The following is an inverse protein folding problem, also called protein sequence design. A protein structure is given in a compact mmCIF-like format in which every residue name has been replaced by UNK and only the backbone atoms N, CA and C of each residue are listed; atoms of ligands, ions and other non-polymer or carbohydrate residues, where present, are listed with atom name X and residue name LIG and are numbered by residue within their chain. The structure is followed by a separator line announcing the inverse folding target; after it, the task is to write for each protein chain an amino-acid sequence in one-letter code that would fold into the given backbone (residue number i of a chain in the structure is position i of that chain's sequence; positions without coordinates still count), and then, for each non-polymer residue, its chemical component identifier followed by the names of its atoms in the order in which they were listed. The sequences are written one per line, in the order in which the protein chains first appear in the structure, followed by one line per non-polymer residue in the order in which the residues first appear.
data_IF_705403636029
#
_entry.id   IF_705403636029
#
_cell.length_a   1.000
_cell.length_b   1.000
_cell.length_c   1.000
_cell.angle_alpha   90.00
_cell.angle_beta   90.00
_cell.angle_gamma   90.00
#
_symmetry.space_group_name_H-M   'P 1'
#
loop_
_entity.id
_entity.type
_entity.pdbx_description
1 polymer ?
#
# COMPACT_ATOMS: atom_id res chain seq x y z
N UNK A 1 34.63 14.32 -1.89
CA UNK A 1 33.55 13.65 -2.63
C UNK A 1 32.18 14.50 -1.92
N UNK A 2 32.02 15.56 -2.93
CA UNK A 2 30.83 16.52 -2.89
C UNK A 2 29.51 15.82 -3.02
N UNK A 3 28.63 15.82 -2.20
CA UNK A 3 27.57 15.18 -2.02
C UNK A 3 26.49 16.04 -2.75
N UNK A 4 26.01 15.53 -4.23
CA UNK A 4 25.16 16.60 -5.18
C UNK A 4 24.11 16.29 -4.72
N UNK A 5 23.54 17.53 -3.97
CA UNK A 5 21.79 18.01 -3.30
C UNK A 5 21.34 17.89 -4.61
N UNK A 6 20.52 17.03 -5.14
CA UNK A 6 19.18 17.10 -5.97
C UNK A 6 18.33 17.49 -5.48
N UNK A 7 18.21 19.12 -6.09
CA UNK A 7 16.99 19.88 -6.03
C UNK A 7 15.82 19.52 -6.53
N UNK A 8 15.16 18.90 -6.11
CA UNK A 8 13.82 18.47 -6.59
C UNK A 8 12.82 20.02 -6.48
N UNK A 9 12.27 20.52 -7.75
CA UNK A 9 11.21 21.55 -7.36
C UNK A 9 9.97 21.09 -7.12
N UNK A 10 9.37 21.29 -6.09
CA UNK A 10 8.24 20.96 -6.44
C UNK A 10 6.80 21.52 -7.05
N UNK A 11 6.11 20.31 -7.18
CA UNK A 11 4.44 20.44 -8.07
C UNK A 11 4.07 22.00 -7.65
N UNK A 12 4.05 22.84 -8.89
CA UNK A 12 3.38 23.94 -8.53
C UNK A 12 2.15 23.88 -7.61
N UNK A 13 1.76 24.53 -6.48
CA UNK A 13 0.51 24.42 -5.45
C UNK A 13 -1.11 24.36 -6.06
N UNK A 14 -1.15 24.93 -7.41
CA UNK A 14 -2.04 24.64 -8.21
C UNK A 14 -2.28 23.31 -8.83
N UNK A 15 -1.18 22.13 -8.90
CA UNK A 15 -1.13 21.30 -9.57
C UNK A 15 -2.15 19.88 -9.18
N UNK A 16 -2.76 19.52 -9.74
CA UNK A 16 -3.64 18.59 -8.97
C UNK A 16 -3.21 17.11 -10.04
N UNK A 17 -2.47 16.35 -9.67
CA UNK A 17 -2.09 15.54 -10.06
C UNK A 17 -3.34 13.92 -10.83
N UNK A 18 -4.54 14.19 -10.07
CA UNK A 18 -5.44 13.12 -10.26
C UNK A 18 -5.83 13.56 -11.48
N UNK A 19 -6.12 15.03 -11.53
CA UNK A 19 -6.95 15.38 -13.24
C UNK A 19 -5.83 15.10 -13.85
N UNK A 20 -4.22 15.39 -13.56
CA UNK A 20 -3.50 15.79 -14.69
C UNK A 20 -3.77 14.16 -15.38
N UNK A 21 -3.30 12.89 -14.73
CA UNK A 21 -3.65 11.89 -14.99
C UNK A 21 -4.79 10.80 -15.46
N UNK A 22 -5.96 11.44 -15.07
CA UNK A 22 -7.60 10.83 -14.94
C UNK A 22 -8.43 10.61 -16.55
N UNK A 23 -7.95 11.86 -17.41
CA UNK A 23 -8.75 11.07 -19.22
C UNK A 23 -7.86 9.76 -19.32
N UNK A 24 -6.40 10.08 -18.73
CA UNK A 24 -5.35 8.94 -19.95
C UNK A 24 -6.14 7.55 -19.19
N UNK A 25 -6.05 7.54 -17.69
CA UNK A 25 -6.50 6.36 -16.73
C UNK A 25 -8.13 6.12 -17.50
N UNK A 26 -8.97 7.01 -16.96
CA UNK A 26 -10.17 6.72 -18.15
C UNK A 26 -10.36 5.90 -19.70
N UNK A 27 -9.52 6.45 -20.11
CA UNK A 27 -9.10 6.37 -21.61
C UNK A 27 -9.31 5.00 -21.76
N UNK A 28 -7.73 4.18 -20.79
CA UNK A 28 -6.95 3.04 -21.28
C UNK A 28 -7.84 1.94 -20.26
N UNK A 29 -8.61 2.11 -19.29
CA UNK A 29 -9.02 1.30 -18.24
C UNK A 29 -10.62 0.88 -19.13
N UNK A 30 -11.05 2.11 -19.61
CA UNK A 30 -12.62 1.91 -20.47
C UNK A 30 -12.13 0.71 -21.89
N UNK A 31 -10.83 0.45 -22.45
CA UNK A 31 -10.38 -0.23 -23.11
C UNK A 31 -9.98 -1.64 -22.84
N UNK A 32 -9.28 -1.41 -21.86
CA UNK A 32 -8.29 -2.48 -21.68
C UNK A 32 -8.87 -3.64 -20.46
N UNK A 33 -9.84 -2.75 -19.31
CA UNK A 33 -10.10 -3.09 -18.03
C UNK A 33 -11.55 -2.35 -17.70
N UNK A 34 -12.59 -2.70 -18.61
CA UNK A 34 -13.56 -1.68 -18.08
C UNK A 34 -14.59 -2.19 -17.01
N UNK A 35 -14.04 -3.82 -16.27
CA UNK A 35 -14.75 -3.88 -15.42
C UNK A 35 -14.09 -3.09 -13.87
N UNK A 36 -13.08 -2.25 -14.40
CA UNK A 36 -12.27 -1.62 -13.50
C UNK A 36 -13.17 -0.08 -13.43
N UNK A 37 -14.16 0.61 -14.09
CA UNK A 37 -14.05 1.63 -14.30
C UNK A 37 -14.67 2.58 -13.55
N UNK A 38 -15.71 1.74 -12.38
CA UNK A 38 -16.30 2.37 -10.90
C UNK A 38 -15.34 2.73 -10.35
N UNK A 39 -13.80 2.00 -10.09
CA UNK A 39 -12.34 2.47 -9.39
C UNK A 39 -12.07 3.92 -9.72
N UNK A 40 -11.67 3.53 -11.02
CA UNK A 40 -11.58 4.72 -11.67
C UNK A 40 -12.59 5.92 -11.82
N UNK A 41 -13.79 5.79 -11.65
CA UNK A 41 -14.95 7.19 -11.43
C UNK A 41 -14.47 7.90 -10.49
N UNK A 42 -14.59 6.91 -9.49
CA UNK A 42 -14.24 6.97 -7.53
C UNK A 42 -13.36 7.77 -7.13
N UNK A 43 -12.20 7.94 -8.18
CA UNK A 43 -10.67 8.14 -8.13
C UNK A 43 -9.94 7.69 -7.10
N UNK A 44 -10.74 6.41 -6.89
CA UNK A 44 -9.43 5.39 -6.25
C UNK A 44 -8.70 4.49 -6.98
N UNK A 45 -8.85 4.34 -8.14
CA UNK A 45 -7.91 3.71 -9.07
C UNK A 45 -7.07 4.59 -9.94
N UNK A 46 -5.88 4.32 -10.21
CA UNK A 46 -5.41 5.65 -11.16
C UNK A 46 -3.52 4.66 -11.99
N UNK A 47 -3.79 5.17 -13.12
CA UNK A 47 -2.45 4.38 -13.85
C UNK A 47 -1.82 5.63 -14.25
N UNK A 48 -0.72 5.36 -14.16
CA UNK A 48 0.73 6.08 -14.25
C UNK A 48 1.38 5.43 -15.56
N UNK A 49 1.64 5.81 -16.59
CA UNK A 49 2.35 5.27 -17.89
C UNK A 49 3.89 5.83 -17.93
N UNK A 50 5.07 4.79 -18.10
CA UNK A 50 6.17 5.60 -18.19
C UNK A 50 6.51 6.56 -19.34
N UNK A 51 5.71 6.13 -20.28
CA UNK A 51 5.99 7.35 -21.54
C UNK A 51 5.50 8.49 -21.32
N UNK A 52 5.13 9.18 -20.10
CA UNK A 52 4.81 10.63 -19.40
C UNK A 52 6.37 11.14 -18.90
N UNK A 53 7.22 10.18 -18.24
CA UNK A 53 8.51 10.57 -17.84
C UNK A 53 9.50 10.47 -19.06
N UNK A 54 10.49 11.21 -19.29
CA UNK A 54 11.43 11.55 -20.06
C UNK A 54 12.29 9.99 -20.00
N UNK A 55 13.30 10.23 -21.24
CA UNK A 55 14.28 8.99 -20.62
C UNK A 55 15.19 8.70 -19.54
N UNK A 56 15.26 7.20 -18.99
CA UNK A 56 16.01 6.79 -17.89
C UNK A 56 17.16 7.32 -17.85
N UNK A 57 17.21 8.38 -16.80
CA UNK A 57 18.96 8.96 -16.80
C UNK A 57 19.87 7.62 -16.53
N UNK A 58 20.86 7.99 -17.72
CA UNK A 58 22.42 7.34 -17.23
C UNK A 58 22.81 6.47 -16.38
N UNK A 59 22.70 6.96 -15.00
CA UNK A 59 23.12 7.09 -13.77
C UNK A 59 22.12 6.02 -13.07
N UNK A 60 20.91 5.68 -14.00
CA UNK A 60 20.03 4.80 -13.35
C UNK A 60 20.04 3.46 -14.02
N UNK A 61 20.89 3.08 -14.98
CA UNK A 61 20.77 1.80 -15.79
C UNK A 61 20.69 0.50 -15.44
N UNK A 62 20.92 0.77 -14.29
CA UNK A 62 20.33 -1.23 -13.39
C UNK A 62 19.22 -1.29 -12.85
N UNK A 63 18.53 -0.36 -12.86
CA UNK A 63 16.83 0.12 -12.60
C UNK A 63 16.07 -0.33 -14.01
N UNK A 64 14.90 -0.78 -14.16
CA UNK A 64 14.21 -1.06 -15.25
C UNK A 64 13.14 -0.10 -14.42
N UNK A 65 12.46 0.99 -15.04
CA UNK A 65 11.06 1.85 -14.74
C UNK A 65 10.44 0.82 -15.74
N UNK A 66 9.17 0.40 -15.09
CA UNK A 66 7.87 -0.18 -14.98
C UNK A 66 7.36 0.15 -16.18
N UNK A 67 6.58 -0.43 -17.42
CA UNK A 67 5.85 0.38 -18.51
C UNK A 67 4.98 1.33 -18.09
N UNK A 68 3.96 0.37 -16.41
CA UNK A 68 2.90 0.77 -16.01
C UNK A 68 3.02 1.09 -14.73
N UNK A 69 2.49 1.52 -14.02
CA UNK A 69 2.28 1.63 -12.04
C UNK A 69 0.78 2.02 -12.38
N UNK A 70 0.04 0.65 -11.62
CA UNK A 70 -1.12 1.42 -11.05
C UNK A 70 -1.37 1.63 -9.43
N UNK A 71 -2.07 2.51 -9.19
CA UNK A 71 -1.89 2.82 -7.83
C UNK A 71 -3.66 3.07 -7.42
N UNK A 72 -3.81 2.08 -6.30
CA UNK A 72 -4.98 1.92 -5.89
C UNK A 72 -4.77 2.67 -4.46
N UNK A 73 -5.88 3.87 -4.72
CA UNK A 73 -6.42 3.85 -3.31
C UNK A 73 -6.91 2.69 -2.33
N UNK A 74 -6.58 2.84 -1.23
CA UNK A 74 -6.79 1.68 -0.09
C UNK A 74 -7.61 2.41 1.31
N UNK A 75 -8.41 1.86 2.18
CA UNK A 75 -8.61 2.07 3.38
C UNK A 75 -8.89 1.00 4.13
N UNK A 76 -7.62 1.15 5.30
CA UNK A 76 -7.39 -0.22 6.17
C UNK A 76 -8.33 -0.67 6.83
N UNK A 77 -9.22 -0.40 6.73
CA UNK A 77 -10.52 -1.11 7.72
C UNK A 77 -11.35 -1.30 6.47
N UNK A 78 -11.63 -0.99 5.28
CA UNK A 78 -12.42 -1.48 4.65
C UNK A 78 -12.71 -2.74 3.60
N UNK A 79 -13.84 -3.78 4.08
CA UNK A 79 -13.58 -4.94 3.52
C UNK A 79 -13.98 -5.01 2.29
N UNK A 80 -14.32 -3.73 1.82
CA UNK A 80 -14.61 -3.22 -0.01
C UNK A 80 -12.72 -2.73 -0.42
N UNK A 81 -12.31 -2.06 0.63
CA UNK A 81 -10.54 -2.18 -0.14
C UNK A 81 -10.03 -3.40 -0.34
N UNK A 82 -10.49 -4.31 0.63
CA UNK A 82 -9.98 -5.83 0.33
C UNK A 82 -10.41 -6.64 -1.31
N UNK A 83 -11.97 -6.55 -1.40
CA UNK A 83 -12.13 -6.91 -2.34
C UNK A 83 -12.02 -5.87 -3.30
N UNK A 84 -11.54 -4.59 -3.84
CA UNK A 84 -11.34 -3.88 -4.81
C UNK A 84 -9.85 -4.40 -4.82
N UNK A 85 -9.09 -4.70 -4.05
CA UNK A 85 -7.72 -5.15 -4.23
C UNK A 85 -7.43 -6.40 -5.34
N UNK A 86 -8.25 -7.23 -4.48
CA UNK A 86 -8.08 -8.46 -5.30
C UNK A 86 -8.40 -8.17 -6.45
N UNK A 87 -9.89 -7.91 -6.55
CA UNK A 87 -10.16 -7.73 -8.32
C UNK A 87 -9.28 -7.07 -9.37
N UNK A 88 -8.41 -5.98 -8.44
CA UNK A 88 -7.66 -5.26 -9.11
C UNK A 88 -6.58 -5.82 -9.53
N UNK A 89 -6.14 -6.96 -8.63
CA UNK A 89 -4.54 -7.71 -8.84
C UNK A 89 -4.99 -8.81 -9.96
N UNK A 90 -6.19 -8.89 -10.08
CA UNK A 90 -6.65 -10.34 -10.54
C UNK A 90 -6.79 -10.00 -11.79
N UNK A 91 -7.37 -8.73 -12.14
CA UNK A 91 -7.41 -8.19 -13.23
C UNK A 91 -6.20 -7.86 -13.91
N UNK A 92 -5.42 -6.76 -13.49
CA UNK A 92 -4.32 -6.33 -14.33
C UNK A 92 -3.07 -7.14 -14.37
N UNK A 93 -3.07 -8.31 -13.17
CA UNK A 93 -1.90 -9.22 -13.22
C UNK A 93 -0.12 -8.42 -12.96
N UNK A 94 -0.35 -7.82 -11.81
CA UNK A 94 0.82 -7.03 -11.97
C UNK A 94 2.19 -7.92 -11.46
N UNK A 95 3.11 -7.65 -12.99
CA UNK A 95 4.44 -8.70 -12.59
C UNK A 95 4.73 -8.13 -10.53
N UNK A 96 4.57 -6.80 -10.05
CA UNK A 96 5.10 -6.38 -8.75
C UNK A 96 4.06 -5.96 -8.41
N UNK A 97 3.73 -6.43 -7.00
CA UNK A 97 2.58 -5.46 -6.05
C UNK A 97 3.63 -4.68 -5.03
N UNK A 98 3.36 -3.73 -4.64
CA UNK A 98 3.92 -3.14 -3.59
C UNK A 98 2.55 -2.45 -2.64
N UNK A 99 3.13 -2.36 -1.44
CA UNK A 99 2.23 -1.79 -0.82
C UNK A 99 2.48 -0.95 0.38
N UNK A 100 1.85 0.62 0.30
CA UNK A 100 2.05 1.09 1.21
C UNK A 100 1.42 0.78 3.12
N UNK A 101 2.06 0.96 3.83
CA UNK A 101 1.92 0.76 5.24
C UNK A 101 2.18 2.06 6.03
N UNK A 102 0.71 2.77 6.34
CA UNK A 102 1.09 3.24 8.02
C UNK A 102 2.21 2.74 8.89
N UNK A 103 2.89 3.69 9.30
CA UNK A 103 4.23 3.34 10.58
C UNK A 103 4.11 2.37 11.31
N UNK A 104 2.91 2.08 12.32
CA UNK A 104 1.82 1.08 12.68
C UNK A 104 1.82 -0.17 12.19
N UNK A 105 1.43 -0.39 10.91
CA UNK A 105 1.46 -1.45 10.50
C UNK A 105 2.98 -2.36 9.97
N UNK A 106 3.73 -0.78 9.29
CA UNK A 106 4.72 -1.38 9.20
C UNK A 106 5.67 -2.16 10.54
N UNK A 107 5.74 -1.40 11.59
CA UNK A 107 6.01 -1.88 12.70
C UNK A 107 5.40 -3.10 13.15
N UNK A 108 4.50 -3.72 12.66
CA UNK A 108 4.00 -5.11 13.25
C UNK A 108 4.54 -6.26 11.93
N UNK A 109 4.52 -5.86 10.71
CA UNK A 109 5.04 -6.19 10.01
C UNK A 109 6.41 -6.87 9.84
N UNK A 110 7.33 -6.03 10.74
CA UNK A 110 8.75 -5.69 10.76
C UNK A 110 9.18 -6.49 12.26
N UNK A 111 7.88 -6.81 13.03
CA UNK A 111 8.40 -7.02 14.53
C UNK A 111 8.74 -8.83 14.45
N UNK A 112 10.02 -8.96 14.43
CA UNK A 112 10.14 -10.17 14.60
C UNK A 112 9.95 -11.53 15.51
N UNK A 113 9.39 -12.83 15.53
CA UNK A 113 8.77 -12.84 16.39
C UNK A 113 10.20 -13.79 17.58
N UNK A 114 11.14 -13.48 17.31
CA UNK A 114 12.29 -13.33 17.97
C UNK A 114 13.03 -12.32 18.85
N UNK A 115 12.44 -11.33 18.78
CA UNK A 115 12.83 -9.98 18.96
C UNK A 115 12.68 -10.07 20.57
N UNK A 116 12.72 -10.84 21.49
CA UNK A 116 12.78 -10.69 22.99
C UNK A 116 12.94 -9.50 23.97
N UNK A 117 13.78 -8.76 22.94
CA UNK A 117 13.89 -7.13 23.55
C UNK A 117 13.26 -5.91 22.52
N UNK A 118 12.40 -6.24 21.88
CA UNK A 118 11.93 -5.32 20.97
C UNK A 118 10.98 -4.57 22.22
N UNK A 119 11.14 -3.21 22.17
CA UNK A 119 10.01 -2.70 23.09
C UNK A 119 8.70 -2.86 22.72
N UNK A 120 7.52 -3.79 23.78
CA UNK A 120 6.64 -3.76 23.55
C UNK A 120 5.36 -3.04 23.18
N UNK A 121 5.49 -3.66 21.93
CA UNK A 121 4.62 -2.53 21.01
C UNK A 121 3.41 -2.38 21.23
N UNK A 122 3.41 -1.41 22.09
CA UNK A 122 1.93 -0.73 23.22
C UNK A 122 0.92 -0.98 22.00
N UNK A 123 0.34 -2.17 22.22
CA UNK A 123 -0.57 -3.24 21.60
C UNK A 123 -1.97 -1.50 21.10
N UNK A 124 -1.13 -0.74 20.47
CA UNK A 124 -2.22 0.16 19.83
C UNK A 124 -3.62 -0.84 18.72
N UNK A 125 -4.95 -0.29 19.00
CA UNK A 125 -6.10 -0.61 18.69
C UNK A 125 -6.12 -0.44 17.07
N UNK A 126 -5.77 0.26 16.29
CA UNK A 126 -5.28 0.18 15.02
C UNK A 126 -4.84 -1.04 14.40
N UNK A 127 -4.06 -1.57 14.80
CA UNK A 127 -3.35 -3.05 14.76
C UNK A 127 -4.02 -4.33 14.03
N UNK A 128 -5.53 -3.71 14.37
CA UNK A 128 -7.02 -4.81 14.24
C UNK A 128 -7.45 -4.72 12.63
N UNK A 129 -7.00 -5.37 12.06
CA UNK A 129 -8.07 -5.37 10.82
C UNK A 129 -8.10 -7.02 10.55
N UNK A 130 -9.33 -6.96 9.83
CA UNK A 130 -9.72 -8.63 8.79
C UNK A 130 -10.81 -9.32 9.85
N UNK A 131 -10.99 -10.46 9.15
CA UNK A 131 -12.46 -11.14 9.97
C UNK A 131 -11.66 -12.62 10.47
N UNK A 132 -10.60 -12.10 10.83
CA UNK A 132 -10.00 -12.87 11.97
C UNK A 132 -9.91 -12.70 13.46
N UNK A 133 -11.28 -11.96 13.63
CA UNK A 133 -11.28 -11.00 14.88
C UNK A 133 -11.17 -11.51 16.13
N UNK A 134 -11.72 -12.99 16.38
CA UNK A 134 -12.10 -13.68 17.31
C UNK A 134 -10.50 -15.18 17.64
N UNK A 135 -10.03 -14.92 16.62
CA UNK A 135 -8.72 -16.22 16.80
C UNK A 135 -7.94 -15.62 17.38
N UNK A 136 -7.35 -13.99 17.62
CA UNK A 136 -6.19 -13.80 17.87
C UNK A 136 -6.51 -13.11 19.18
N UNK A 137 -7.74 -12.81 20.11
CA UNK A 137 -8.07 -12.72 20.90
C UNK A 137 -7.92 -13.75 22.34
N UNK A 138 -8.38 -14.73 21.69
CA UNK A 138 -8.45 -16.17 22.28
C UNK A 138 -7.18 -16.87 22.83
N UNK A 139 -5.96 -16.30 21.90
CA UNK A 139 -4.25 -15.89 22.55
C UNK A 139 -4.12 -15.35 23.57
N UNK A 140 -4.71 -14.21 23.63
CA UNK A 140 -4.19 -13.37 24.70
C UNK A 140 -4.83 -13.50 26.02
N UNK A 141 -5.64 -14.64 26.73
CA UNK A 141 -6.54 -14.70 27.53
C UNK A 141 -6.28 -15.29 28.09
N UNK A 142 -5.39 -16.51 27.73
CA UNK A 142 -5.15 -18.10 28.21
C UNK A 142 -3.56 -18.15 28.52
N UNK A 143 -2.84 -16.85 28.61
CA UNK A 143 -1.40 -17.07 29.21
C UNK A 143 -1.80 -15.99 30.66
N UNK A 144 -2.36 -15.50 31.11
CA UNK A 144 -2.75 -14.70 32.39
C UNK A 144 -3.63 -15.58 33.81
N UNK A 145 -4.14 -16.17 33.49
CA UNK A 145 -4.90 -16.72 34.62
C UNK A 145 -4.89 -18.36 35.15
N UNK A 146 -3.32 -18.56 35.02
CA UNK A 146 -2.42 -19.97 35.97
C UNK A 146 -1.41 -19.38 36.60
N UNK A 147 -2.17 -18.81 37.62
CA UNK A 147 -0.94 -18.93 38.83
C UNK A 147 -1.15 -17.49 39.66
N UNK A 148 -2.62 -18.10 40.72
CA UNK A 148 -2.41 -18.03 42.33
C UNK A 148 -4.32 -18.43 42.79
N UNK A 149 -3.98 -19.77 43.17
CA UNK A 149 -5.17 -20.40 44.18
C UNK A 149 -4.10 -21.09 44.64
N UNK A 150 -4.42 -20.91 46.40
CA UNK A 150 -3.92 -21.75 47.17
C UNK A 150 -2.41 -21.91 47.57
N UNK A 151 -2.17 -21.68 49.02
CA UNK A 151 -2.22 -21.59 50.03
C UNK A 151 -1.11 -21.04 51.21
#
# INVERSE_FOLDING_TARGET
METLKAFIRPPPPCFDYKTAVHAETRSTVAAVHPELMDLVQGGSLVLVQKRRFGPVPEWRRWFVEPESIWVLGTSHLSEKSAADVERVVGAIRPDNVVVELCRSRAGIMYASADDHNAPLLNSNMFSLSGSRFFGAISRSINLGMLNNSNS
#
